data_IF_687640299653
#
_entry.id   IF_687640299653
#
_cell.length_a   1.000
_cell.length_b   1.000
_cell.length_c   1.000
_cell.angle_alpha   90.00
_cell.angle_beta   90.00
_cell.angle_gamma   90.00
#
_symmetry.space_group_name_H-M   'P 1'
#
loop_
_entity.id
_entity.type
_entity.pdbx_description
1 polymer ?
#
# COMPACT_ATOMS: atom_id res chain seq x y z
N UNK A 1 29.39 13.40 6.18
CA UNK A 1 29.66 12.64 5.34
C UNK A 1 27.88 12.64 4.26
N UNK A 2 28.75 12.95 3.21
CA UNK A 2 27.41 13.15 2.50
C UNK A 2 26.66 11.81 1.68
N UNK A 3 25.47 11.38 2.37
CA UNK A 3 24.82 10.53 1.42
C UNK A 3 24.66 11.17 0.15
N UNK A 4 25.60 10.31 -1.10
CA UNK A 4 25.19 9.88 -2.04
C UNK A 4 23.77 9.56 -2.42
N UNK A 5 22.78 10.05 -2.41
CA UNK A 5 21.72 9.74 -3.09
C UNK A 5 21.20 9.17 -4.23
N UNK A 6 21.45 7.30 -4.39
CA UNK A 6 21.66 6.96 -5.13
C UNK A 6 20.41 7.18 -6.54
N UNK A 7 21.31 7.89 -7.68
CA UNK A 7 20.04 8.00 -8.52
C UNK A 7 19.25 6.87 -9.16
N UNK A 8 18.02 6.65 -8.63
CA UNK A 8 17.19 6.07 -9.32
C UNK A 8 17.24 5.57 -10.54
N UNK A 9 17.02 3.99 -10.89
CA UNK A 9 17.45 3.79 -12.45
C UNK A 9 16.59 4.09 -13.29
N UNK A 10 15.23 4.00 -13.11
CA UNK A 10 13.83 4.72 -13.73
C UNK A 10 13.01 5.50 -12.31
N UNK A 11 12.21 6.82 -12.53
CA UNK A 11 11.31 6.93 -11.69
C UNK A 11 9.99 7.46 -12.99
N UNK A 12 8.81 7.85 -12.17
CA UNK A 12 7.75 8.53 -12.60
C UNK A 12 7.82 10.12 -12.39
N UNK A 13 7.25 11.20 -13.72
CA UNK A 13 6.64 11.98 -13.14
C UNK A 13 5.07 12.38 -14.12
N UNK A 14 4.60 13.22 -13.15
CA UNK A 14 3.36 13.83 -13.81
C UNK A 14 3.51 14.85 -14.85
N UNK A 15 2.67 13.91 -15.64
CA UNK A 15 3.04 15.06 -17.25
C UNK A 15 1.49 15.71 -17.76
N UNK A 16 0.38 15.51 -17.23
CA UNK A 16 -0.96 16.07 -17.58
C UNK A 16 -2.02 15.44 -16.81
N UNK A 17 -2.56 16.68 -16.61
CA UNK A 17 -4.50 16.43 -16.02
C UNK A 17 -4.95 16.28 -16.83
N UNK A 18 -6.20 15.14 -17.22
CA UNK A 18 -6.77 14.94 -18.47
C UNK A 18 -8.38 14.79 -18.05
N UNK A 19 -8.90 16.52 -18.18
CA UNK A 19 -10.39 16.58 -17.43
C UNK A 19 -11.17 14.99 -17.81
N UNK A 20 -12.02 14.92 -17.57
CA UNK A 20 -13.31 13.42 -17.45
C UNK A 20 -14.66 14.45 -17.31
N UNK A 21 -15.68 13.60 -17.69
CA UNK A 21 -17.44 13.88 -17.52
C UNK A 21 -17.16 14.38 -16.31
N UNK A 22 -18.42 15.49 -16.25
CA UNK A 22 -18.88 16.21 -14.85
C UNK A 22 -19.24 15.32 -13.95
N UNK A 23 -18.29 15.16 -12.76
CA UNK A 23 -19.12 14.06 -11.48
C UNK A 23 -18.16 13.21 -11.95
N UNK A 24 -16.77 12.82 -12.43
CA UNK A 24 -16.04 11.89 -12.34
C UNK A 24 -14.51 12.63 -11.81
N UNK A 25 -13.98 11.60 -11.35
CA UNK A 25 -12.48 12.56 -11.02
C UNK A 25 -11.51 12.73 -12.34
N UNK A 26 -10.73 13.59 -12.15
CA UNK A 26 -9.81 13.85 -13.59
C UNK A 26 -8.95 12.46 -13.39
N UNK A 27 -8.00 12.12 -14.98
CA UNK A 27 -7.19 11.11 -14.93
C UNK A 27 -5.76 11.68 -14.97
N UNK A 28 -5.11 11.41 -14.47
CA UNK A 28 -3.58 11.94 -14.38
C UNK A 28 -2.75 11.13 -15.47
N UNK A 29 -2.17 11.71 -16.23
CA UNK A 29 -1.07 10.89 -17.50
C UNK A 29 0.59 11.15 -16.32
N UNK A 30 0.72 9.70 -16.40
CA UNK A 30 1.96 9.81 -15.55
C UNK A 30 3.00 9.23 -16.21
N UNK A 31 4.37 10.13 -16.95
CA UNK A 31 5.51 9.80 -17.57
C UNK A 31 6.50 9.02 -16.90
N UNK A 32 7.21 7.79 -17.53
CA UNK A 32 8.23 6.67 -17.74
C UNK A 32 9.69 7.11 -17.53
N UNK A 33 10.64 7.54 -16.71
CA UNK A 33 11.65 7.88 -17.18
C UNK A 33 13.09 7.35 -17.08
N UNK A 34 13.91 7.02 -17.24
CA UNK A 34 14.96 6.33 -17.24
C UNK A 34 16.21 7.27 -16.56
N UNK A 35 17.34 7.12 -16.12
CA UNK A 35 18.27 7.32 -15.27
C UNK A 35 18.84 8.88 -16.16
N UNK A 36 18.59 8.80 -17.37
CA UNK A 36 19.33 9.65 -18.48
C UNK A 36 17.57 10.96 -18.43
N UNK A 37 17.36 11.06 -18.05
CA UNK A 37 15.65 11.83 -18.07
C UNK A 37 14.72 11.66 -19.41
N UNK A 38 14.85 10.34 -20.01
CA UNK A 38 15.03 10.54 -21.50
C UNK A 38 12.99 9.45 -21.20
N UNK A 39 11.91 9.95 -21.44
CA UNK A 39 10.86 9.28 -21.13
C UNK A 39 11.12 7.87 -22.30
N UNK A 40 10.50 7.03 -21.41
CA UNK A 40 10.49 5.62 -22.03
C UNK A 40 9.31 4.74 -22.25
N UNK A 41 7.85 4.98 -21.10
CA UNK A 41 6.41 5.54 -21.31
C UNK A 41 6.11 5.64 -20.80
N UNK A 42 4.78 5.30 -20.96
CA UNK A 42 3.51 6.21 -19.80
C UNK A 42 2.39 5.48 -19.91
N UNK A 43 1.60 5.66 -18.91
CA UNK A 43 0.39 5.28 -18.53
C UNK A 43 -0.90 6.52 -17.54
N UNK A 44 -2.04 5.87 -17.93
CA UNK A 44 -2.93 7.03 -17.48
C UNK A 44 -3.56 6.47 -15.81
N UNK A 45 -3.46 7.57 -14.52
CA UNK A 45 -3.91 7.06 -13.59
C UNK A 45 -5.53 7.75 -13.24
N UNK A 46 -6.67 6.95 -12.98
CA UNK A 46 -7.99 7.18 -12.99
C UNK A 46 -7.88 8.24 -11.30
N UNK A 47 -6.86 8.83 -10.88
CA UNK A 47 -7.16 9.52 -9.92
C UNK A 47 -6.17 10.36 -9.91
N UNK A 48 -6.52 11.64 -9.51
CA UNK A 48 -5.51 13.26 -9.51
C UNK A 48 -4.70 13.49 -8.68
N UNK A 49 -4.61 12.34 -7.50
CA UNK A 49 -3.10 12.84 -6.83
C UNK A 49 -2.30 11.63 -7.34
N UNK A 50 -0.61 12.11 -7.44
CA UNK A 50 0.01 11.08 -7.97
C UNK A 50 0.64 10.56 -6.55
N UNK A 51 0.30 9.33 -5.68
CA UNK A 51 0.98 9.03 -4.58
C UNK A 51 2.53 8.48 -5.04
N UNK A 52 3.34 7.89 -4.13
CA UNK A 52 4.46 7.31 -4.63
C UNK A 52 3.96 5.56 -5.32
N UNK A 53 3.31 5.22 -6.26
CA UNK A 53 2.91 4.38 -6.98
C UNK A 53 3.33 4.09 -8.33
N UNK A 54 4.70 4.35 -8.26
CA UNK A 54 5.45 3.81 -9.30
C UNK A 54 7.02 3.70 -8.61
N UNK A 55 6.95 2.14 -8.34
CA UNK A 55 8.03 1.62 -7.45
C UNK A 55 9.08 0.66 -8.55
N UNK A 56 10.11 1.21 -9.16
CA UNK A 56 10.96 0.29 -9.71
C UNK A 56 11.99 -0.64 -8.76
N UNK A 57 12.14 -1.82 -8.91
CA UNK A 57 12.62 -3.16 -8.91
C UNK A 57 13.39 -4.06 -9.25
N UNK A 58 14.59 -4.56 -9.23
CA UNK A 58 15.12 -5.83 -9.68
C UNK A 58 14.90 -6.87 -9.11
N UNK A 59 14.04 -8.21 -10.03
CA UNK A 59 14.61 -9.29 -9.99
C UNK A 59 14.91 -9.98 -11.25
N UNK A 60 15.56 -11.35 -10.29
CA UNK A 60 16.56 -12.03 -10.91
C UNK A 60 17.09 -11.55 -12.21
N UNK A 61 17.59 -10.54 -12.29
CA UNK A 61 18.40 -9.55 -12.81
C UNK A 61 17.55 -8.42 -13.95
N UNK A 62 16.33 -9.06 -13.92
CA UNK A 62 15.93 -8.17 -14.98
C UNK A 62 14.72 -7.14 -13.80
N UNK A 63 14.44 -5.92 -14.24
CA UNK A 63 13.72 -4.45 -14.20
C UNK A 63 12.18 -4.88 -14.58
N UNK A 64 11.63 -4.27 -12.93
CA UNK A 64 9.98 -4.21 -13.43
C UNK A 64 9.83 -2.91 -12.46
N UNK A 65 8.41 -2.51 -13.00
CA UNK A 65 7.75 -1.89 -11.65
C UNK A 65 6.53 -1.98 -10.94
N UNK A 66 6.52 -2.03 -9.28
CA UNK A 66 4.85 -1.80 -9.19
C UNK A 66 4.51 -0.49 -9.67
N UNK A 67 3.46 -0.72 -10.49
CA UNK A 67 2.57 0.52 -10.67
C UNK A 67 1.31 0.97 -10.33
N UNK A 68 0.21 1.34 -10.55
CA UNK A 68 -1.27 1.93 -10.26
C UNK A 68 -2.24 2.74 -10.84
N UNK A 69 -2.33 2.25 -12.54
CA UNK A 69 -3.02 2.88 -13.36
C UNK A 69 -4.46 3.03 -12.91
N UNK A 70 -5.12 1.89 -11.84
CA UNK A 70 -6.89 2.36 -11.21
C UNK A 70 -6.26 2.30 -9.97
N UNK A 71 -6.92 3.29 -9.23
CA UNK A 71 -6.86 4.31 -7.84
C UNK A 71 -7.27 2.99 -6.92
N UNK A 72 -7.80 1.56 -7.35
CA UNK A 72 -8.17 0.21 -6.39
C UNK A 72 -7.24 -0.86 -6.96
N UNK A 73 -6.19 -0.23 -7.51
CA UNK A 73 -5.66 -2.25 -7.68
C UNK A 73 -4.23 -1.52 -8.35
N UNK A 74 -3.39 -2.46 -7.76
CA UNK A 74 -1.75 -3.04 -8.52
C UNK A 74 -1.33 -3.52 -9.35
N UNK A 75 -0.63 -3.16 -10.22
CA UNK A 75 -0.58 -3.74 -11.34
C UNK A 75 1.72 -4.11 -11.64
N UNK A 76 2.15 -4.89 -12.40
CA UNK A 76 3.23 -4.61 -12.18
C UNK A 76 3.83 -4.68 -13.95
N UNK A 77 5.08 -4.10 -14.29
CA UNK A 77 5.51 -3.66 -15.23
C UNK A 77 6.61 -4.39 -16.08
N UNK A 78 7.23 -4.59 -16.92
CA UNK A 78 8.40 -5.01 -17.58
C UNK A 78 9.47 -3.26 -17.75
N UNK A 79 10.57 -3.68 -17.77
CA UNK A 79 11.22 -2.47 -17.65
C UNK A 79 12.62 -2.69 -18.67
N UNK A 80 13.07 -1.76 -19.98
CA UNK A 80 12.03 -0.22 -20.03
C UNK A 80 11.24 -0.09 -20.89
N UNK A 81 11.06 -1.56 -21.33
CA UNK A 81 9.36 -1.73 -22.06
C UNK A 81 8.71 -1.59 -21.81
N UNK A 82 8.10 -1.08 -21.06
CA UNK A 82 7.01 -0.62 -20.12
C UNK A 82 5.85 -1.57 -20.82
N UNK A 83 6.10 -3.03 -20.20
CA UNK A 83 4.86 -3.64 -20.68
C UNK A 83 4.05 -4.02 -19.67
N UNK A 84 2.78 -3.94 -19.38
CA UNK A 84 2.08 -4.51 -18.30
C UNK A 84 1.61 -6.09 -18.18
N UNK A 85 2.46 -6.49 -17.23
CA UNK A 85 2.46 -8.23 -17.55
C UNK A 85 1.30 -8.82 -16.68
N UNK A 86 1.39 -8.46 -15.56
CA UNK A 86 0.49 -9.06 -14.17
C UNK A 86 -0.36 -8.00 -13.18
N UNK A 87 -0.91 -8.24 -12.75
CA UNK A 87 -1.72 -7.76 -11.49
C UNK A 87 -2.93 -7.60 -11.11
N UNK A 88 -3.61 -6.83 -10.74
CA UNK A 88 -4.97 -6.87 -9.60
C UNK A 88 -5.63 -6.41 -10.82
N UNK A 89 -7.39 -6.92 -10.59
CA UNK A 89 -8.06 -6.38 -11.59
C UNK A 89 -8.63 -5.20 -11.02
N UNK A 90 -9.25 -3.95 -11.80
CA UNK A 90 -9.85 -3.03 -11.26
C UNK A 90 -10.71 -3.44 -9.64
N UNK A 91 -11.14 -2.89 -8.77
CA UNK A 91 -12.19 -3.53 -7.54
C UNK A 91 -12.75 -2.43 -7.02
N UNK A 92 -13.99 -2.02 -7.05
CA UNK A 92 -14.58 -1.05 -6.03
C UNK A 92 -14.40 -0.84 -4.94
N UNK A 93 -14.12 -1.79 -4.10
CA UNK A 93 -13.98 -1.78 -2.61
C UNK A 93 -12.25 -2.28 -2.68
N UNK A 94 -11.60 -2.30 -3.87
CA UNK A 94 -10.07 -2.38 -3.75
C UNK A 94 -9.67 -1.65 -2.37
N UNK A 95 -8.06 -2.36 -2.69
CA UNK A 95 -6.94 -1.42 -2.03
C UNK A 95 -6.38 -0.36 -2.72
N UNK A 96 -6.42 0.74 -1.97
CA UNK A 96 -6.17 2.05 -3.17
C UNK A 96 -4.68 2.05 -2.45
N UNK A 97 -3.47 1.76 -3.43
CA UNK A 97 -2.48 1.63 -3.19
C UNK A 97 -1.58 3.46 -3.32
N UNK A 98 -0.88 3.54 -2.34
CA UNK A 98 -0.15 5.32 -2.26
C UNK A 98 0.70 4.89 -2.22
N UNK A 99 1.89 4.03 -1.63
CA UNK A 99 3.04 3.38 -1.53
C UNK A 99 3.68 2.21 -2.01
N UNK A 100 4.61 2.23 -2.55
CA UNK A 100 5.48 0.64 -2.53
C UNK A 100 6.74 0.55 -2.33
N UNK A 101 7.38 -0.11 -1.81
CA UNK A 101 8.54 -0.32 -1.19
C UNK A 101 9.22 -1.86 -1.09
N UNK A 102 9.92 -2.20 -2.46
CA UNK A 102 10.51 -3.27 -2.39
C UNK A 102 12.03 -3.55 -2.24
N UNK A 103 12.25 -4.20 -0.99
CA UNK A 103 13.78 -4.28 -0.85
C UNK A 103 14.28 -4.35 -1.67
N UNK A 104 15.86 -3.96 -1.45
CA UNK A 104 17.44 -4.12 -2.33
C UNK A 104 18.57 -4.40 -1.45
N UNK A 105 19.33 -4.21 -2.28
CA UNK A 105 20.96 -5.06 -1.53
C UNK A 105 21.36 -3.43 -1.33
N UNK A 106 21.00 -2.44 -1.72
CA UNK A 106 21.07 -1.03 -0.84
C UNK A 106 20.49 -1.05 0.69
N UNK A 107 19.93 -1.42 1.10
CA UNK A 107 19.62 -1.84 2.50
C UNK A 107 20.60 -2.54 3.10
N UNK A 108 21.74 -2.00 4.24
CA UNK A 108 22.81 -2.81 4.07
C UNK A 108 22.80 -4.21 5.48
N UNK A 109 21.68 -3.63 6.58
CA UNK A 109 21.40 -5.52 7.02
C UNK A 109 20.90 -6.68 6.47
N UNK A 110 20.03 -6.24 5.18
CA UNK A 110 19.57 -7.13 3.99
C UNK A 110 20.63 -7.79 3.23
N UNK A 111 21.53 -7.15 2.45
CA UNK A 111 22.65 -6.90 2.12
C UNK A 111 23.46 -7.79 2.62
N UNK A 112 23.93 -7.51 3.83
CA UNK A 112 24.84 -7.98 4.57
C UNK A 112 24.19 -9.78 5.16
N UNK A 113 23.28 -10.14 5.32
CA UNK A 113 22.80 -11.53 5.31
C UNK A 113 22.21 -12.45 4.60
N UNK A 114 21.68 -11.61 3.32
CA UNK A 114 21.64 -11.93 1.98
C UNK A 114 23.22 -12.70 1.43
N UNK A 115 23.69 -12.09 1.47
CA UNK A 115 25.14 -12.40 0.48
C UNK A 115 25.73 -13.24 1.26
N UNK A 116 25.53 -13.35 2.71
CA UNK A 116 26.46 -14.63 3.50
C UNK A 116 25.39 -16.04 3.59
N UNK A 117 24.44 -15.73 3.50
CA UNK A 117 23.65 -17.20 3.32
C UNK A 117 22.63 -17.41 2.03
N UNK A 118 23.13 -16.73 0.77
CA UNK A 118 22.61 -16.53 -0.08
C UNK A 118 21.51 -17.90 -0.38
N UNK A 119 22.84 -19.44 -0.55
CA UNK A 119 22.11 -20.19 -1.09
C UNK A 119 21.15 -20.71 -0.04
N UNK A 120 21.00 -20.21 0.82
CA UNK A 120 19.45 -20.42 1.62
C UNK A 120 18.61 -20.19 1.83
N UNK A 121 18.24 -18.87 0.98
CA UNK A 121 17.96 -17.88 0.72
C UNK A 121 16.51 -18.51 0.57
N UNK A 122 15.12 -18.54 1.02
CA UNK A 122 13.81 -18.50 0.82
C UNK A 122 13.18 -17.79 0.02
N UNK A 123 13.63 -16.24 0.11
CA UNK A 123 12.90 -14.99 -0.57
C UNK A 123 14.11 -14.58 -1.20
N UNK A 124 14.38 -14.92 -2.51
CA UNK A 124 15.40 -14.10 -3.23
C UNK A 124 15.12 -11.97 -3.08
N UNK A 125 16.57 -11.79 -3.54
CA UNK A 125 16.14 -10.28 -3.42
C UNK A 125 15.57 -9.71 -4.52
N UNK A 126 14.18 -8.68 -4.46
CA UNK A 126 13.23 -7.97 -5.30
C UNK A 126 12.07 -9.33 -5.09
N UNK A 127 11.75 -10.12 -4.55
CA UNK A 127 11.04 -11.30 -4.47
C UNK A 127 9.62 -11.13 -3.23
N UNK A 128 9.92 -9.97 -2.73
CA UNK A 128 8.64 -9.49 -2.26
C UNK A 128 9.05 -7.53 -1.61
N UNK A 129 7.62 -7.14 -1.15
CA UNK A 129 7.49 -6.08 -1.09
C UNK A 129 6.69 -5.76 -0.01
N UNK A 130 6.02 -4.34 0.11
CA UNK A 130 5.33 -3.80 0.88
C UNK A 130 4.41 -2.75 0.13
N UNK A 131 3.22 -2.63 0.33
CA UNK A 131 2.61 -2.14 0.10
C UNK A 131 1.62 -1.12 1.38
N UNK A 132 1.67 0.30 0.94
CA UNK A 132 0.57 1.17 2.16
C UNK A 132 -0.70 1.72 1.21
N UNK A 133 -1.65 2.05 1.83
CA UNK A 133 -2.71 2.21 1.39
C UNK A 133 -3.86 2.02 2.17
N UNK A 134 -4.89 2.64 1.94
CA UNK A 134 -6.37 2.75 2.68
C UNK A 134 -7.42 1.34 1.49
N UNK A 135 -8.13 0.71 2.56
CA UNK A 135 -9.74 0.35 2.47
C UNK A 135 -10.37 1.25 1.85
N UNK A 136 -10.81 1.11 0.68
CA UNK A 136 -12.47 1.87 0.55
C UNK A 136 -13.12 2.33 1.56
N UNK A 137 -13.33 3.52 1.92
CA UNK A 137 -14.25 3.96 2.85
C UNK A 137 -13.45 3.81 4.33
N UNK A 138 -12.18 3.72 4.90
CA UNK A 138 -11.60 4.15 5.11
C UNK A 138 -10.61 5.13 5.18
N UNK A 139 -10.26 6.73 4.90
CA UNK A 139 -9.60 7.43 4.32
C UNK A 139 -8.63 7.86 5.52
N UNK A 140 -8.92 7.30 6.50
CA UNK A 140 -8.25 7.95 7.82
C UNK A 140 -7.15 7.22 7.92
N UNK A 141 -6.26 6.38 7.62
CA UNK A 141 -5.77 5.95 7.59
C UNK A 141 -4.90 4.74 6.84
N UNK A 142 -3.42 4.19 6.65
CA UNK A 142 -3.09 4.19 5.77
C UNK A 142 -2.02 2.66 5.79
N UNK A 143 -3.02 1.46 5.64
CA UNK A 143 -2.66 0.09 6.05
C UNK A 143 -1.21 -0.78 5.57
N UNK A 144 -0.46 -1.49 6.02
CA UNK A 144 0.49 -2.13 5.58
C UNK A 144 0.09 -3.33 5.21
N UNK A 145 0.51 -3.95 3.72
CA UNK A 145 0.10 -5.36 2.98
C UNK A 145 1.33 -5.67 2.53
N UNK A 146 1.03 -6.77 2.83
CA UNK A 146 2.62 -7.93 1.97
C UNK A 146 2.46 -7.82 0.92
N UNK A 147 3.62 -7.77 -0.20
CA UNK A 147 3.62 -8.38 -1.36
C UNK A 147 4.11 -9.79 -1.97
N UNK A 148 4.26 -10.66 -2.78
CA UNK A 148 4.70 -11.65 -2.73
C UNK A 148 5.02 -11.78 -4.03
N UNK A 149 6.07 -11.33 -4.25
CA UNK A 149 6.54 -11.06 -6.20
C UNK A 149 7.26 -12.28 -6.57
N UNK A 150 7.34 -13.42 -6.03
CA UNK A 150 8.38 -14.29 -6.41
C UNK A 150 7.82 -15.30 -8.05
N UNK A 151 6.37 -15.27 -8.08
CA UNK A 151 5.72 -15.70 -9.38
C UNK A 151 5.93 -14.95 -10.47
N UNK A 152 6.50 -13.30 -10.19
CA UNK A 152 6.76 -12.30 -11.65
C UNK A 152 7.61 -13.27 -12.80
N UNK A 153 6.92 -13.18 -13.63
CA UNK A 153 6.15 -12.83 -14.79
C UNK A 153 4.49 -12.92 -14.45
N UNK A 154 4.67 -13.88 -14.21
CA UNK A 154 2.86 -14.96 -14.25
C UNK A 154 1.86 -14.00 -13.20
N UNK A 155 2.65 -13.82 -11.86
CA UNK A 155 1.13 -13.14 -10.86
C UNK A 155 2.08 -12.63 -10.19
N UNK A 156 1.55 -12.06 -8.89
CA UNK A 156 1.75 -11.71 -7.74
C UNK A 156 0.56 -11.93 -6.49
N UNK A 157 0.96 -12.25 -5.72
CA UNK A 157 -0.18 -12.43 -4.28
C UNK A 157 0.13 -10.73 -3.47
N UNK A 158 -1.25 -9.85 -3.30
CA UNK A 158 -0.78 -9.02 -2.18
C UNK A 158 -2.04 -10.06 -0.75
N UNK A 159 -1.66 -10.01 0.48
CA UNK A 159 -2.33 -10.57 1.10
C UNK A 159 -2.21 -9.20 2.38
N UNK A 160 -2.82 -9.38 3.71
CA UNK A 160 -3.19 -8.83 4.84
C UNK A 160 -2.76 -9.17 6.07
N UNK A 161 -1.46 -10.15 5.50
CA UNK A 161 -0.85 -11.05 7.02
C UNK A 161 -0.12 -10.65 8.49
N UNK A 162 -0.24 -9.53 8.18
CA UNK A 162 -0.05 -8.49 9.43
C UNK A 162 -1.11 -7.79 9.96
N UNK A 163 -2.14 -7.85 9.32
CA UNK A 163 -3.88 -6.95 10.11
C UNK A 163 -3.37 -5.93 9.60
N UNK A 164 -4.56 -4.94 10.36
CA UNK A 164 -4.39 -3.55 10.42
C UNK A 164 -3.67 -2.81 10.92
N UNK A 165 -2.26 -2.94 10.34
CA UNK A 165 -1.19 -1.94 10.93
C UNK A 165 -0.66 -0.67 10.35
N UNK A 166 -1.61 0.04 11.13
CA UNK A 166 -1.41 1.98 10.58
C UNK A 166 -0.36 2.36 10.13
N UNK A 167 0.82 2.51 9.62
CA UNK A 167 1.60 3.28 8.72
C UNK A 167 1.59 4.59 9.74
N UNK A 168 3.04 5.31 10.37
CA UNK A 168 2.97 6.28 11.13
C UNK A 168 3.00 7.07 10.62
N UNK A 169 2.14 8.41 10.60
CA UNK A 169 1.63 9.33 10.21
C UNK A 169 2.80 10.55 10.24
N UNK A 170 3.17 11.40 9.51
CA UNK A 170 3.87 12.25 9.12
C UNK A 170 4.89 12.30 7.83
N UNK A 171 5.97 12.73 8.53
CA UNK A 171 7.23 12.58 6.65
C UNK A 171 7.80 11.08 6.73
N UNK A 172 7.41 10.45 7.10
CA UNK A 172 8.06 8.74 6.91
C UNK A 172 7.30 8.46 5.92
N UNK A 173 8.79 7.31 4.91
CA UNK A 173 8.27 6.71 3.97
C UNK A 173 7.87 5.23 4.35
N UNK A 174 6.91 4.36 3.47
CA UNK A 174 7.15 3.40 3.44
C UNK A 174 8.16 2.51 4.13
N UNK A 175 9.28 2.86 3.35
CA UNK A 175 10.77 2.40 3.47
C UNK A 175 11.22 2.59 4.96
N UNK A 176 10.89 4.01 5.68
CA UNK A 176 11.19 4.06 7.25
C UNK A 176 10.56 3.16 7.59
N UNK A 177 9.13 2.70 7.83
CA UNK A 177 8.80 1.79 8.74
C UNK A 177 9.04 0.27 8.75
N UNK A 178 9.97 -0.10 7.54
CA UNK A 178 10.35 -1.73 7.44
C UNK A 178 11.91 -1.87 7.57
N UNK A 179 11.73 -2.37 8.79
CA UNK A 179 13.45 -2.79 9.30
C UNK A 179 13.29 -4.43 9.50
N UNK A 180 14.74 -4.27 8.81
CA UNK A 180 15.72 -5.60 8.34
C UNK A 180 16.53 -6.09 9.73
N UNK A 181 16.73 -5.13 10.48
CA UNK A 181 17.74 -6.20 11.66
C UNK A 181 17.03 -7.46 12.29
N UNK A 182 16.12 -7.59 11.81
CA UNK A 182 15.87 -9.34 12.35
C UNK A 182 15.72 -9.94 11.12
N UNK A 183 16.11 -9.78 10.05
CA UNK A 183 16.36 -10.15 8.32
C UNK A 183 16.87 -11.62 8.74
N UNK A 184 16.36 -13.00 8.34
CA UNK A 184 17.40 -13.90 8.56
C UNK A 184 17.04 -14.49 6.78
N UNK A 185 17.82 -15.09 6.30
CA UNK A 185 17.72 -15.70 4.80
C UNK A 185 17.06 -16.70 4.83
N UNK A 186 16.94 -17.65 5.58
CA UNK A 186 16.32 -19.01 5.94
C UNK A 186 14.67 -18.52 6.37
N UNK A 187 14.99 -17.78 7.45
CA UNK A 187 13.70 -16.73 8.14
C UNK A 187 13.72 -15.71 7.85
N UNK A 188 12.95 -15.33 6.92
CA UNK A 188 12.38 -14.10 6.65
C UNK A 188 11.44 -13.40 7.72
N UNK A 189 11.80 -12.05 8.86
CA UNK A 189 11.33 -11.59 9.75
C UNK A 189 11.53 -10.02 9.05
N UNK A 190 10.67 -9.30 9.84
CA UNK A 190 10.94 -7.47 9.74
C UNK A 190 10.62 -7.32 10.94
N UNK A 191 10.63 -5.90 11.22
CA UNK A 191 9.93 -5.70 12.52
C UNK A 191 9.39 -4.35 11.43
N UNK A 192 8.28 -3.82 12.06
CA UNK A 192 7.46 -2.84 11.45
C UNK A 192 7.18 -1.85 12.01
N UNK A 193 6.98 -1.15 12.19
CA UNK A 193 6.80 0.55 12.90
C UNK A 193 5.44 0.82 12.57
N UNK A 194 4.71 0.83 13.32
CA UNK A 194 3.24 0.93 13.79
C UNK A 194 2.79 2.11 14.19
N UNK A 195 1.85 3.22 14.15
CA UNK A 195 1.50 3.92 14.78
C UNK A 195 0.24 3.46 15.81
N UNK A 196 -0.27 3.90 16.92
CA UNK A 196 -1.48 3.75 17.76
C UNK A 196 -1.36 4.98 18.92
N UNK A 197 -2.41 5.33 18.12
CA UNK A 197 -3.46 6.44 18.73
C UNK A 197 -4.02 6.32 20.26
N UNK A 198 -3.59 6.60 21.42
CA UNK A 198 -4.21 6.33 22.33
C UNK A 198 -4.67 7.92 23.49
N UNK A 199 -6.21 7.73 23.33
CA UNK A 199 -6.78 8.65 23.93
C UNK A 199 -6.83 7.95 25.87
N UNK A 200 -6.47 9.51 26.10
CA UNK A 200 -6.43 9.46 27.69
C UNK A 200 -7.60 9.93 28.11
N UNK A 201 -8.57 9.42 28.99
CA UNK A 201 -9.43 9.87 29.27
C UNK A 201 -9.45 10.70 31.00
N UNK A 202 -10.21 11.82 31.23
CA UNK A 202 -10.08 12.05 32.73
C UNK A 202 -11.26 11.42 33.25
N UNK A 203 -11.25 10.95 34.75
CA UNK A 203 -12.42 10.24 35.12
C UNK A 203 -13.86 10.72 34.96
N UNK A 204 -13.62 12.43 34.69
CA UNK A 204 -14.96 13.49 34.07
C UNK A 204 -15.42 12.42 32.85
N UNK A 205 -14.47 12.78 32.14
CA UNK A 205 -14.83 12.74 30.39
C UNK A 205 -15.33 10.73 30.24
N UNK A 206 -14.98 10.34 31.18
CA UNK A 206 -15.16 9.18 31.50
C UNK A 206 -16.65 8.55 31.55
N UNK A 207 -17.09 9.21 32.82
CA UNK A 207 -18.12 9.50 33.40
C UNK A 207 -19.34 9.90 32.49
N UNK A 208 -19.28 10.87 31.31
CA UNK A 208 -19.81 11.41 30.55
C UNK A 208 -19.88 10.75 29.16
N UNK A 209 -18.81 9.97 28.88
CA UNK A 209 -19.12 9.09 27.60
C UNK A 209 -19.74 7.88 28.10
N UNK A 210 -19.63 7.22 29.26
CA UNK A 210 -20.84 6.29 29.60
C UNK A 210 -21.97 6.71 29.87
N UNK A 211 -22.38 7.56 30.45
CA UNK A 211 -23.81 8.18 30.46
C UNK A 211 -24.44 8.47 28.84
N UNK A 212 -23.33 8.58 27.98
CA UNK A 212 -23.87 9.13 26.38
C UNK A 212 -23.97 7.50 25.59
N UNK A 213 -23.47 6.29 26.38
CA UNK A 213 -23.48 5.05 25.50
C UNK A 213 -24.68 4.44 26.44
N UNK A 214 -25.08 4.79 27.58
CA UNK A 214 -26.51 4.22 28.20
C UNK A 214 -27.83 5.12 27.93
N UNK A 215 -27.43 6.42 27.50
CA UNK A 215 -28.59 6.90 26.50
C UNK A 215 -28.75 6.56 25.03
N UNK A 216 -27.59 6.22 24.65
CA UNK A 216 -28.22 5.43 23.10
C UNK A 216 -28.64 4.38 23.02
N UNK A 217 -27.43 3.18 24.41
CA UNK A 217 -28.63 2.13 24.33
C UNK A 217 -29.97 2.01 24.81
N UNK A 218 -30.22 3.09 25.65
CA UNK A 218 -31.64 2.75 25.81
C UNK A 218 -32.65 3.75 24.78
N UNK A 219 -31.96 4.62 24.21
CA UNK A 219 -32.66 4.81 22.66
C UNK A 219 -32.62 4.07 22.04
N UNK A 220 -32.08 2.89 21.78
CA UNK A 220 -31.65 2.07 20.88
C UNK A 220 -32.57 0.64 21.25
N UNK A 221 -33.03 0.60 22.74
CA UNK A 221 -33.14 -0.59 22.94
C UNK A 221 -34.96 -0.35 23.14
N UNK A 222 -35.53 0.83 23.14
CA UNK A 222 -37.03 1.13 22.65
C UNK A 222 -37.18 0.75 20.90
N UNK A 223 -36.40 0.73 20.13
CA UNK A 223 -36.35 0.39 18.68
C UNK A 223 -36.20 -1.08 17.94
N UNK A 224 -35.98 -2.00 19.20
CA UNK A 224 -35.58 -3.75 19.37
C UNK A 224 -36.98 -4.01 20.28
N UNK A 225 -38.46 -3.64 20.61
CA UNK A 225 -39.33 -4.49 21.10
C UNK A 225 -40.02 -3.81 20.64
N UNK A 226 -40.05 -4.25 18.67
CA UNK A 226 -41.35 -4.58 18.19
C UNK A 226 -41.16 -5.87 17.18
N UNK A 227 -41.09 -7.05 17.18
CA UNK A 227 -40.93 -7.95 16.00
C UNK A 227 -42.32 -8.23 15.41
N UNK A 228 -43.14 -7.81 16.12
CA UNK A 228 -44.99 -7.76 15.78
C UNK A 228 -45.59 -7.30 14.55
N UNK A 229 -44.89 -5.86 14.14
CA UNK A 229 -45.26 -5.41 12.96
C UNK A 229 -45.09 -5.58 11.60
N UNK A 230 -43.99 -6.73 11.27
CA UNK A 230 -43.60 -6.75 10.16
C UNK A 230 -44.41 -7.62 9.71
N UNK A 231 -45.45 -8.80 10.20
CA UNK A 231 -46.60 -9.36 9.47
C UNK A 231 -48.19 -8.69 9.51
N UNK A 232 -48.16 -7.45 9.14
CA UNK A 232 -49.35 -6.92 9.08
C UNK A 232 -49.27 -6.35 8.13
N UNK A 233 -49.34 -6.34 6.83
CA UNK A 233 -49.39 -5.51 5.43
C UNK A 233 -49.44 -6.26 4.15
N UNK A 234 -50.14 -7.19 4.32
CA UNK A 234 -50.36 -7.79 2.72
C UNK A 234 -51.44 -8.39 2.64
N UNK A 235 -52.40 -7.58 2.04
CA UNK A 235 -53.58 -8.65 1.42
C UNK A 235 -54.01 -7.40 0.25
#
# INVERSE_FOLDING_TARGET
MNKTSGTKEFYAKEIQEVETQPGCWNTLKIGIFNKNDEQIGEYDRNYTTLFKTFYPFQLKDQWYALYSSDYTATRVMTLPDCKDICGEERNVFGFCPTHYYVPDLTNEDLAYEYTKNKEKAKWPIGSFGFMAGCVWGDDSSWKIQFLDLRNIPESFVRDDRFGYICMPGGAKSLKDCIDFDCFEADRPCVYISAECLYTFETPEEKKEREKRDRKFLKANSRNVLNPLNWFKGGK
#
